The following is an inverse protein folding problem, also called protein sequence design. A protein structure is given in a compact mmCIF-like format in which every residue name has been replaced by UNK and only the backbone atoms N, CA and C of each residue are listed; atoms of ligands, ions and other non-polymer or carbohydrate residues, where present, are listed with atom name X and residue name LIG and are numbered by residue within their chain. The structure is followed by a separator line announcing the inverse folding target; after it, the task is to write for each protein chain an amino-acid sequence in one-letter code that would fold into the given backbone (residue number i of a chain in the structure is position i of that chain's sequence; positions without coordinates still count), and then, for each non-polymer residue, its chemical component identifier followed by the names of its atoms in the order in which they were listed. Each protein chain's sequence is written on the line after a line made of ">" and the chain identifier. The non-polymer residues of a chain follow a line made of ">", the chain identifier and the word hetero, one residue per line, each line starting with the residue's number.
data_IF_775924624805
#
_entry.id   IF_775924624805
#
_cell.length_a   1.000
_cell.length_b   1.000
_cell.length_c   1.000
_cell.angle_alpha   90.00
_cell.angle_beta   90.00
_cell.angle_gamma   90.00
#
_symmetry.space_group_name_H-M   'P 1'
#
loop_
_entity.id
_entity.type
_entity.pdbx_description
1 polymer ?
#
# COMPACT_ATOMS: atom_id res chain seq x y z
N UNK A 1 18.10 26.07 -9.12
CA UNK A 1 18.84 24.76 -8.35
C UNK A 1 19.38 24.84 -7.10
N UNK A 2 19.99 25.80 -6.87
CA UNK A 2 21.02 26.56 -5.22
C UNK A 2 19.65 26.82 -4.52
N UNK A 3 18.81 27.15 -4.99
CA UNK A 3 17.54 27.48 -3.93
C UNK A 3 17.48 26.48 -3.14
N UNK A 4 17.05 25.02 -3.97
CA UNK A 4 15.79 23.91 -3.54
C UNK A 4 17.14 23.22 -2.89
N UNK A 5 18.39 22.91 -3.28
CA UNK A 5 19.65 22.69 -2.76
C UNK A 5 19.91 22.84 -0.83
N UNK A 6 20.01 24.50 -1.40
CA UNK A 6 20.04 24.89 0.07
C UNK A 6 19.32 24.71 1.32
N UNK A 7 17.56 24.62 1.04
CA UNK A 7 16.78 24.07 1.42
C UNK A 7 16.75 22.61 2.18
N UNK A 8 17.06 21.85 0.79
CA UNK A 8 17.35 20.54 1.51
C UNK A 8 18.66 20.49 2.36
N UNK A 9 19.60 20.96 2.09
CA UNK A 9 20.92 20.90 3.53
C UNK A 9 20.53 21.57 4.41
N UNK A 10 19.36 22.54 4.49
CA UNK A 10 19.31 22.89 6.18
C UNK A 10 18.42 22.38 6.65
N UNK A 11 17.54 21.28 6.01
CA UNK A 11 16.58 20.24 6.35
C UNK A 11 17.48 18.94 7.16
N UNK A 12 18.57 18.98 6.01
CA UNK A 12 19.34 17.95 6.48
C UNK A 12 20.03 18.42 8.32
N UNK A 13 20.83 19.15 7.93
CA UNK A 13 20.96 19.97 9.42
C UNK A 13 20.07 19.76 10.56
N UNK A 14 18.72 20.37 10.35
CA UNK A 14 17.64 20.28 11.52
C UNK A 14 17.31 19.04 11.63
N UNK A 15 17.18 18.14 10.61
CA UNK A 15 17.30 16.73 10.81
C UNK A 15 18.53 15.68 11.81
N UNK A 16 19.48 16.10 11.73
CA UNK A 16 20.62 15.57 12.77
C UNK A 16 20.25 15.99 14.33
N UNK A 17 20.30 17.80 13.99
CA UNK A 17 19.79 18.20 15.44
C UNK A 17 18.93 18.06 16.36
N UNK A 18 17.77 17.29 15.68
CA UNK A 18 16.65 16.15 16.20
C UNK A 18 16.72 14.89 16.26
N UNK A 19 17.88 14.57 16.46
CA UNK A 19 18.42 13.21 16.25
C UNK A 19 17.50 11.86 15.47
N UNK A 20 16.98 12.75 14.28
CA UNK A 20 16.44 11.70 13.17
C UNK A 20 17.24 11.22 12.35
N UNK A 21 17.28 9.61 12.61
CA UNK A 21 18.33 8.89 11.76
C UNK A 21 18.23 8.27 10.17
N UNK A 22 16.69 8.26 10.07
CA UNK A 22 16.35 8.46 8.89
C UNK A 22 15.43 8.82 7.91
N UNK A 23 15.66 9.72 7.16
CA UNK A 23 14.43 10.73 6.06
C UNK A 23 14.09 9.52 5.00
N UNK A 24 12.68 9.78 5.09
CA UNK A 24 11.75 9.56 3.39
C UNK A 24 11.32 10.79 2.93
N UNK A 25 11.88 11.07 1.22
CA UNK A 25 11.04 12.00 0.37
C UNK A 25 10.46 11.29 -0.73
N UNK A 26 9.26 11.61 -0.60
CA UNK A 26 8.23 11.44 -1.82
C UNK A 26 7.56 11.94 -2.73
N UNK A 27 7.41 12.00 -3.85
CA UNK A 27 7.48 13.09 -5.24
C UNK A 27 6.90 12.66 -6.54
N UNK A 28 6.39 13.49 -7.18
CA UNK A 28 6.04 12.44 -8.52
C UNK A 28 7.63 12.47 -9.37
N UNK A 29 7.71 12.09 -10.29
CA UNK A 29 8.63 11.90 -11.15
C UNK A 29 8.98 12.80 -12.00
N UNK A 30 7.81 13.20 -12.28
CA UNK A 30 7.63 14.66 -13.40
C UNK A 30 8.48 15.90 -12.26
N UNK A 31 8.57 15.55 -11.03
CA UNK A 31 9.42 17.07 -10.31
C UNK A 31 10.94 16.86 -10.44
N UNK A 32 11.53 17.01 -11.87
CA UNK A 32 13.01 16.93 -11.92
C UNK A 32 13.68 17.00 -10.84
N UNK A 33 13.38 18.65 -10.70
CA UNK A 33 14.05 19.46 -9.73
C UNK A 33 13.88 19.44 -8.64
N UNK A 34 13.28 18.80 -7.94
CA UNK A 34 13.32 18.35 -6.48
C UNK A 34 13.91 17.01 -6.14
N UNK A 35 13.61 15.85 -7.48
CA UNK A 35 14.36 14.62 -7.18
C UNK A 35 16.19 14.86 -7.62
N UNK A 36 16.64 15.43 -8.53
CA UNK A 36 17.80 15.91 -8.69
C UNK A 36 18.51 16.58 -7.37
N UNK A 37 17.92 17.68 -7.23
CA UNK A 37 18.26 18.28 -5.30
C UNK A 37 18.18 17.14 -4.13
N UNK A 38 17.81 16.31 -4.08
CA UNK A 38 17.92 15.32 -3.23
C UNK A 38 18.52 14.29 -3.16
N UNK A 39 18.83 13.92 -4.89
CA UNK A 39 19.93 12.70 -5.27
C UNK A 39 21.38 13.12 -4.39
N UNK A 40 21.60 14.71 -5.26
CA UNK A 40 22.49 15.46 -5.10
C UNK A 40 23.24 15.78 -3.64
N UNK A 41 21.92 15.65 -2.32
CA UNK A 41 21.93 15.74 -1.14
C UNK A 41 22.41 14.14 -0.34
N UNK A 42 22.24 13.06 -1.42
CA UNK A 42 23.07 11.46 -1.51
C UNK A 42 21.89 10.39 -0.22
N UNK A 43 20.30 11.12 -0.92
CA UNK A 43 19.33 10.34 -0.95
C UNK A 43 19.35 9.49 -2.24
N UNK A 44 18.65 8.17 -1.89
CA UNK A 44 19.06 7.03 -3.18
C UNK A 44 17.60 6.44 -3.20
N UNK A 45 16.97 6.36 -4.28
CA UNK A 45 15.83 6.13 -5.13
C UNK A 45 15.74 4.08 -4.09
N UNK A 46 13.87 4.16 -3.28
CA UNK A 46 13.86 3.12 -2.88
C UNK A 46 12.90 2.81 -3.24
N UNK A 47 11.71 3.30 -3.53
CA UNK A 47 10.48 2.86 -4.64
C UNK A 47 10.11 4.06 -5.58
N UNK A 48 9.62 2.67 -6.34
CA UNK A 48 8.71 3.92 -7.56
C UNK A 48 7.35 2.85 -7.30
N UNK A 49 6.13 4.26 -6.70
CA UNK A 49 5.16 3.76 -6.85
C UNK A 49 3.70 4.26 -7.63
N UNK A 50 2.55 3.59 -7.79
CA UNK A 50 1.55 3.49 -8.42
C UNK A 50 0.44 4.13 -7.47
N UNK A 51 -0.39 5.03 -8.09
CA UNK A 51 -1.90 4.77 -7.67
C UNK A 51 -2.50 4.65 -8.44
N UNK A 52 -3.70 3.58 -8.46
CA UNK A 52 -4.95 3.23 -9.16
C UNK A 52 -5.78 3.96 -8.37
N UNK A 53 -7.09 4.11 -9.07
CA UNK A 53 -8.58 5.10 -8.70
C UNK A 53 -9.64 4.03 -9.18
N UNK A 54 -10.80 3.68 -8.68
CA UNK A 54 -11.77 3.25 -9.37
C UNK A 54 -12.48 3.98 -8.70
N UNK A 55 -13.76 5.05 -9.76
CA UNK A 55 -14.98 5.39 -9.48
C UNK A 55 -16.48 4.36 -9.68
N UNK A 56 -17.46 4.74 -9.12
CA UNK A 56 -18.40 4.32 -8.77
C UNK A 56 -19.40 4.19 -10.13
N UNK A 57 -19.22 4.95 -10.85
CA UNK A 57 -19.64 4.98 -12.55
C UNK A 57 -18.94 3.94 -13.83
N UNK A 58 -17.57 3.69 -13.00
CA UNK A 58 -17.20 2.69 -13.93
C UNK A 58 -17.55 1.39 -13.87
N UNK A 59 -17.66 0.80 -14.51
CA UNK A 59 -17.45 -1.03 -14.78
C UNK A 59 -16.51 -1.80 -14.72
N UNK A 60 -16.72 -2.41 -13.76
CA UNK A 60 -15.90 -3.86 -13.25
C UNK A 60 -15.89 -5.00 -15.11
N UNK A 61 -14.92 -5.06 -15.71
CA UNK A 61 -15.01 -6.19 -16.63
C UNK A 61 -14.96 -7.42 -16.29
N UNK A 62 -14.70 -7.69 -15.04
CA UNK A 62 -14.13 -9.01 -14.39
C UNK A 62 -15.22 -9.60 -14.15
N UNK A 63 -15.56 -10.99 -13.74
CA UNK A 63 -16.41 -12.08 -12.96
C UNK A 63 -15.96 -12.64 -12.19
N UNK A 64 -16.30 -12.75 -10.89
CA UNK A 64 -15.91 -13.55 -9.98
C UNK A 64 -16.55 -15.11 -10.04
N UNK A 65 -15.68 -16.29 -9.51
CA UNK A 65 -16.33 -17.07 -9.66
C UNK A 65 -17.05 -17.57 -8.00
N UNK A 66 -17.94 -17.60 -7.37
CA UNK A 66 -18.29 -18.19 -6.22
C UNK A 66 -17.83 -18.62 -5.31
N UNK A 67 -16.79 -17.30 -4.66
CA UNK A 67 -16.05 -17.41 -3.15
C UNK A 67 -16.55 -16.49 -2.20
N UNK A 68 -17.21 -17.38 -0.97
CA UNK A 68 -17.30 -16.26 -0.02
C UNK A 68 -16.82 -15.22 0.02
N UNK A 69 -17.12 -13.96 0.79
CA UNK A 69 -16.42 -12.85 0.93
C UNK A 69 -17.07 -12.46 2.37
N UNK A 70 -15.96 -12.72 3.52
CA UNK A 70 -17.41 -12.17 4.78
C UNK A 70 -15.77 -10.97 5.62
N UNK A 71 -16.81 -10.47 6.64
CA UNK A 71 -15.77 -9.91 7.59
C UNK A 71 -14.55 -10.18 8.19
N UNK A 72 -13.54 -9.75 8.50
CA UNK A 72 -12.77 -10.11 9.40
C UNK A 72 -13.38 -10.84 10.48
N UNK A 73 -13.07 -12.06 11.73
CA UNK A 73 -13.51 -12.33 12.91
C UNK A 73 -12.08 -12.12 13.59
N UNK A 74 -11.80 -12.33 15.49
CA UNK A 74 -10.75 -12.11 16.04
C UNK A 74 -9.86 -13.22 15.44
N UNK A 75 -10.72 -14.00 15.66
CA UNK A 75 -10.22 -15.37 15.04
C UNK A 75 -8.98 -15.64 13.71
N UNK A 76 -9.48 -14.93 12.92
CA UNK A 76 -8.52 -14.89 11.92
C UNK A 76 -7.32 -13.97 12.25
N UNK A 77 -7.40 -13.17 13.08
CA UNK A 77 -5.98 -12.40 13.25
C UNK A 77 -4.37 -12.83 13.12
N UNK A 78 -4.52 -13.75 13.82
CA UNK A 78 -2.74 -14.46 13.95
C UNK A 78 -2.66 -14.74 12.51
N UNK A 79 -3.58 -15.14 11.58
CA UNK A 79 -3.01 -15.55 10.36
C UNK A 79 -3.12 -14.47 9.33
N UNK A 80 -3.54 -13.41 9.83
CA UNK A 80 -3.76 -12.33 8.51
C UNK A 80 -2.33 -11.39 9.41
N UNK A 81 -2.31 -11.63 10.32
CA UNK A 81 -1.24 -11.16 10.78
C UNK A 81 -0.15 -11.75 10.29
N UNK A 82 0.19 -13.35 10.20
CA UNK A 82 1.36 -14.06 9.46
C UNK A 82 1.78 -13.40 8.02
N UNK A 83 0.41 -12.65 7.44
CA UNK A 83 -0.01 -12.24 5.91
C UNK A 83 0.87 -11.27 6.09
N UNK A 84 0.48 -10.59 6.85
CA UNK A 84 0.98 -9.41 6.82
C UNK A 84 2.56 -9.47 6.59
N UNK A 85 3.11 -10.17 7.40
CA UNK A 85 4.73 -9.91 7.44
C UNK A 85 5.24 -10.99 6.77
N UNK A 86 4.96 -11.74 5.78
CA UNK A 86 5.16 -12.47 4.88
C UNK A 86 5.09 -12.46 3.22
N UNK A 87 3.62 -11.55 2.87
CA UNK A 87 3.11 -11.69 1.54
C UNK A 87 3.54 -10.20 0.69
N UNK A 88 3.86 -8.83 1.73
CA UNK A 88 4.13 -7.57 0.85
C UNK A 88 5.59 -7.67 0.84
N UNK A 89 6.41 -8.67 0.49
CA UNK A 89 8.32 -8.39 0.08
C UNK A 89 8.24 -7.82 -0.65
N UNK A 90 7.66 -6.90 -1.84
CA UNK A 90 8.12 -6.05 -2.56
C UNK A 90 8.12 -4.32 -2.13
N UNK A 91 7.70 -4.29 -0.69
CA UNK A 91 8.11 -3.77 -0.21
C UNK A 91 8.95 -2.48 -0.24
N UNK A 92 9.86 -1.45 -0.50
CA UNK A 92 11.06 -0.94 -0.09
C UNK A 92 11.23 -1.01 1.38
N UNK A 93 10.45 -0.86 2.16
CA UNK A 93 11.08 -1.67 3.97
C UNK A 93 11.57 -3.06 3.78
N UNK A 94 11.42 -3.61 2.67
CA UNK A 94 12.47 -4.66 2.96
C UNK A 94 13.54 -4.98 2.86
N UNK A 95 14.33 -3.82 1.14
CA UNK A 95 15.10 -3.30 0.38
C UNK A 95 15.84 -2.13 1.03
N UNK A 96 15.14 -1.30 2.03
CA UNK A 96 16.42 -0.26 2.75
C UNK A 96 16.94 -1.01 3.73
N UNK A 97 18.20 -0.23 3.59
CA UNK A 97 19.43 -0.96 4.66
C UNK A 97 19.27 -0.32 6.15
N UNK A 98 18.55 0.75 5.87
CA UNK A 98 18.07 1.14 7.20
C UNK A 98 17.46 0.13 8.12
N UNK A 99 16.24 -0.26 7.41
CA UNK A 99 15.15 -1.44 8.39
C UNK A 99 15.78 -2.75 8.26
N UNK A 100 16.10 -3.91 9.55
CA UNK A 100 16.10 -4.98 9.99
C UNK A 100 14.43 -5.41 9.10
N UNK A 101 14.60 -6.91 9.14
CA UNK A 101 13.33 -7.82 9.02
C UNK A 101 12.56 -7.74 9.69
N UNK A 102 12.96 -7.58 10.96
CA UNK A 102 11.93 -7.11 12.24
C UNK A 102 11.39 -6.11 12.16
N UNK A 103 12.32 -4.83 11.83
CA UNK A 103 11.27 -4.00 12.06
C UNK A 103 10.61 -3.49 10.57
N UNK A 104 10.73 -3.86 9.54
CA UNK A 104 10.23 -4.34 8.07
C UNK A 104 8.18 -5.12 8.56
N UNK A 105 8.64 -5.81 9.14
CA UNK A 105 7.82 -7.20 9.77
C UNK A 105 7.00 -6.16 10.59
N UNK A 106 7.45 -5.21 11.87
CA UNK A 106 6.56 -5.11 12.62
C UNK A 106 5.77 -3.69 12.08
N UNK A 107 6.09 -3.35 11.24
CA UNK A 107 5.40 -2.24 10.12
C UNK A 107 4.07 -2.44 9.80
N UNK A 108 4.29 -3.69 8.88
CA UNK A 108 2.89 -4.12 8.20
C UNK A 108 2.19 -5.08 9.48
N UNK A 109 3.05 -6.01 10.82
CA UNK A 109 1.89 -6.08 11.82
C UNK A 109 1.10 -4.63 12.20
N UNK A 110 1.56 -4.13 12.56
CA UNK A 110 1.26 -2.48 13.21
C UNK A 110 -0.27 -1.61 12.85
N UNK A 111 0.39 -1.94 10.33
CA UNK A 111 -0.95 -1.15 10.31
C UNK A 111 -2.17 -2.42 10.25
N UNK A 112 -1.86 -3.71 10.30
CA UNK A 112 -2.85 -4.58 10.23
C UNK A 112 -3.82 -4.45 11.60
N UNK A 113 -3.24 -4.55 12.71
CA UNK A 113 -3.48 -4.14 13.99
C UNK A 113 -4.73 -2.50 14.09
N UNK A 114 -3.86 -1.63 13.43
CA UNK A 114 -4.79 -0.40 13.60
C UNK A 114 -5.51 -0.58 12.49
N UNK A 115 -5.21 -0.89 11.61
CA UNK A 115 -6.92 -1.35 10.89
C UNK A 115 -8.12 -2.38 10.93
N UNK A 116 -7.74 -2.39 12.28
CA UNK A 116 -8.45 -4.17 13.41
C UNK A 116 -9.44 -2.82 13.93
N UNK A 117 -8.48 -2.16 14.77
CA UNK A 117 -9.25 -1.45 16.26
C UNK A 117 -9.94 -0.12 15.16
N UNK A 118 -9.39 0.36 14.08
CA UNK A 118 -10.14 1.34 13.09
C UNK A 118 -11.64 1.32 13.21
N UNK A 119 -12.52 2.22 13.25
CA UNK A 119 -14.12 2.00 13.24
C UNK A 119 -14.36 2.42 11.93
N UNK A 120 -13.70 2.80 10.99
CA UNK A 120 -13.69 3.92 9.86
C UNK A 120 -13.36 2.74 8.59
N UNK A 121 -12.61 1.08 9.29
CA UNK A 121 -11.53 0.40 8.33
C UNK A 121 -12.80 -0.89 8.84
N UNK A 122 -12.77 -1.23 7.11
CA UNK A 122 -13.17 -2.53 7.28
C UNK A 122 -12.18 -3.80 7.17
N UNK A 123 -11.95 -5.01 7.54
CA UNK A 123 -11.22 -6.31 6.92
C UNK A 123 -12.30 -7.08 6.40
N UNK A 124 -12.06 -7.42 4.89
CA UNK A 124 -12.58 -8.42 4.15
C UNK A 124 -11.42 -9.47 4.13
N UNK A 125 -12.39 -10.79 4.26
CA UNK A 125 -11.50 -12.25 4.25
C UNK A 125 -12.35 -12.63 2.96
N UNK A 126 -11.92 -13.46 1.81
CA UNK A 126 -12.10 -14.75 1.51
C UNK A 126 -12.28 -16.15 1.79
N UNK A 127 -12.74 -16.69 1.82
CA UNK A 127 -12.92 -18.46 2.15
C UNK A 127 -12.72 -19.29 1.00
N UNK A 128 -12.27 -20.45 1.22
CA UNK A 128 -11.79 -21.32 0.58
C UNK A 128 -11.83 -22.78 1.49
N UNK A 129 -12.64 -23.39 1.04
CA UNK A 129 -13.04 -24.75 2.20
C UNK A 129 -13.08 -24.41 3.43
N UNK A 130 -14.09 -23.46 3.80
CA UNK A 130 -14.40 -22.81 5.07
C UNK A 130 -12.69 -22.40 6.20
N UNK A 131 -11.49 -21.81 4.70
CA UNK A 131 -10.58 -20.99 5.52
C UNK A 131 -10.29 -19.71 5.17
N UNK A 132 -9.48 -18.55 5.02
CA UNK A 132 -9.22 -18.16 4.72
C UNK A 132 -8.66 -17.72 3.54
N UNK A 133 -8.38 -17.18 2.52
CA UNK A 133 -7.48 -17.28 1.20
C UNK A 133 -7.04 -15.95 0.78
N UNK A 134 -7.20 -15.02 2.35
CA UNK A 134 -6.48 -13.84 1.93
C UNK A 134 -7.21 -12.62 2.57
N UNK A 135 -6.61 -11.48 2.39
CA UNK A 135 -7.80 -10.30 2.67
C UNK A 135 -7.13 -9.03 2.26
N UNK A 136 -8.11 -7.87 2.60
CA UNK A 136 -8.12 -6.73 2.32
C UNK A 136 -8.54 -5.62 3.30
N UNK A 137 -7.92 -4.79 3.69
CA UNK A 137 -8.18 -3.57 4.17
C UNK A 137 -9.08 -2.80 4.03
N UNK A 138 -9.82 -2.51 4.07
CA UNK A 138 -10.71 -1.04 3.42
C UNK A 138 -11.45 -0.11 3.78
N UNK A 139 -10.58 1.53 3.80
CA UNK A 139 -10.96 2.65 4.91
C UNK A 139 -11.38 3.65 4.38
N UNK A 140 -12.55 4.10 4.99
CA UNK A 140 -13.08 5.78 4.76
C UNK A 140 -12.03 6.55 5.04
N UNK A 141 -11.53 7.56 4.29
CA UNK A 141 -10.65 8.77 4.78
C UNK A 141 -11.54 9.61 4.74
N UNK A 142 -11.57 10.58 5.65
CA UNK A 142 -11.74 11.89 6.24
C UNK A 142 -12.27 12.72 5.08
N UNK A 143 -11.87 12.55 3.90
CA UNK A 143 -11.88 13.67 2.26
C UNK A 143 -13.13 12.58 2.51
N UNK A 144 -13.71 11.79 2.19
CA UNK A 144 -14.90 10.70 1.90
C UNK A 144 -14.20 9.90 1.01
N UNK A 145 -13.24 9.94 0.74
CA UNK A 145 -12.86 8.45 -0.23
C UNK A 145 -12.35 7.40 0.13
N UNK A 146 -12.49 6.46 -0.49
CA UNK A 146 -11.78 4.90 0.35
C UNK A 146 -10.44 4.53 -0.44
N UNK A 147 -10.00 3.81 0.94
CA UNK A 147 -8.76 3.25 0.35
C UNK A 147 -8.67 1.97 0.84
N UNK A 148 -8.12 1.28 -0.19
CA UNK A 148 -7.57 0.11 -0.21
C UNK A 148 -6.01 0.18 0.13
N UNK A 149 -5.62 -0.34 1.76
CA UNK A 149 -4.45 -0.64 2.22
C UNK A 149 -3.46 -1.53 2.13
N UNK A 150 -4.18 -2.60 3.15
CA UNK A 150 -3.38 -4.21 2.59
C UNK A 150 -4.58 -4.93 1.33
N UNK A 151 -3.90 -5.16 0.79
CA UNK A 151 -4.58 -6.59 -0.51
C UNK A 151 -3.37 -7.73 -0.77
N UNK A 152 -4.20 -8.51 -0.15
CA UNK A 152 -3.07 -9.81 0.03
C UNK A 152 -3.98 -11.16 -0.50
N UNK A 153 -3.43 -12.15 -0.87
CA UNK A 153 -3.82 -13.32 -1.19
C UNK A 153 -2.92 -14.55 -0.72
N UNK A 154 -3.22 -15.41 -0.68
CA UNK A 154 -2.68 -16.33 -0.14
C UNK A 154 -1.91 -17.73 -1.07
N UNK A 155 -0.83 -17.73 -1.14
CA UNK A 155 0.18 -18.65 -1.86
C UNK A 155 -1.00 -19.69 -2.87
N UNK A 156 -1.44 -20.33 -1.69
CA UNK A 156 -2.32 -21.36 -2.02
C UNK A 156 -3.32 -21.40 -2.48
N UNK A 157 -4.22 -20.46 -2.19
CA UNK A 157 -5.24 -19.63 -3.29
C UNK A 157 -4.85 -19.03 -4.35
N UNK A 158 -3.50 -18.91 -4.89
CA UNK A 158 -3.31 -17.62 -5.74
C UNK A 158 -3.79 -18.53 -7.47
N UNK A 159 -3.99 -18.10 -8.11
CA UNK A 159 -4.40 -18.33 -9.73
C UNK A 159 -6.21 -19.17 -9.48
N UNK A 160 -6.61 -19.31 -8.43
CA UNK A 160 -8.01 -19.54 -8.09
C UNK A 160 -8.89 -18.71 -8.21
N UNK A 161 -8.77 -17.24 -8.79
CA UNK A 161 -9.77 -16.12 -8.55
C UNK A 161 -10.05 -15.39 -7.65
N UNK A 162 -9.64 -16.33 -6.36
CA UNK A 162 -10.02 -15.45 -5.02
C UNK A 162 -9.71 -13.99 -5.35
N UNK A 163 -8.38 -13.40 -5.46
CA UNK A 163 -8.49 -12.05 -5.70
C UNK A 163 -9.27 -11.03 -6.59
N UNK A 164 -9.71 -11.56 -7.49
CA UNK A 164 -10.90 -11.06 -8.38
C UNK A 164 -11.98 -11.04 -7.20
N UNK A 165 -12.45 -11.98 -6.73
CA UNK A 165 -13.78 -12.09 -6.00
C UNK A 165 -13.42 -11.30 -4.39
N UNK A 166 -12.19 -11.21 -3.82
CA UNK A 166 -11.94 -10.10 -2.99
C UNK A 166 -11.95 -8.71 -2.95
N UNK A 167 -11.57 -8.42 -4.30
CA UNK A 167 -11.49 -6.87 -4.75
C UNK A 167 -12.73 -6.65 -5.51
N UNK A 168 -13.89 -7.57 -5.98
CA UNK A 168 -15.17 -7.04 -6.33
C UNK A 168 -15.76 -6.73 -4.85
N UNK A 169 -15.77 -7.62 -4.10
CA UNK A 169 -16.35 -7.31 -2.80
C UNK A 169 -15.88 -6.48 -1.96
N UNK A 170 -14.48 -5.70 -2.24
CA UNK A 170 -14.41 -4.48 -1.82
C UNK A 170 -14.80 -3.61 -2.05
N UNK A 171 -14.92 -3.31 -3.67
CA UNK A 171 -15.85 -2.73 -4.64
C UNK A 171 -17.13 -2.72 -3.78
N UNK A 172 -17.79 -3.42 -3.86
CA UNK A 172 -19.11 -3.43 -3.54
C UNK A 172 -19.57 -3.13 -1.74
N UNK A 173 -18.39 -3.31 -1.30
CA UNK A 173 -18.44 -2.39 0.23
C UNK A 173 -17.90 -1.14 0.21
N UNK A 174 -17.44 -0.60 -0.84
CA UNK A 174 -17.60 1.15 -1.17
C UNK A 174 -18.74 1.61 -1.79
N UNK A 175 -19.07 0.69 -2.47
CA UNK A 175 -20.16 1.44 -3.20
C UNK A 175 -20.96 2.12 -2.90
N UNK A 176 -21.84 2.13 -1.76
CA UNK A 176 -22.46 2.75 -0.84
C UNK A 176 -22.04 4.13 0.20
N UNK A 177 -20.84 3.89 -0.21
CA UNK A 177 -19.78 4.57 0.93
C UNK A 177 -19.29 5.58 0.16
N UNK A 178 -18.99 5.78 -0.73
CA UNK A 178 -18.24 6.53 -1.75
C UNK A 178 -17.91 6.70 -2.90
N UNK A 179 -17.92 7.30 -3.20
CA UNK A 179 -17.85 7.74 -5.13
C UNK A 179 -16.34 7.42 -5.92
N UNK A 180 -15.48 7.29 -4.61
CA UNK A 180 -14.06 7.03 -5.36
C UNK A 180 -13.06 6.46 -4.76
N UNK A 181 -12.20 5.44 -5.17
CA UNK A 181 -11.59 4.45 -4.46
C UNK A 181 -10.21 4.57 -4.87
N UNK A 182 -9.36 4.28 -3.85
CA UNK A 182 -7.70 4.64 -4.38
C UNK A 182 -7.10 3.28 -3.41
N UNK A 183 -6.22 2.91 -4.30
CA UNK A 183 -4.81 1.83 -3.73
C UNK A 183 -3.72 2.29 -4.10
N UNK A 184 -2.89 1.94 -3.76
CA UNK A 184 -1.32 2.35 -3.96
C UNK A 184 -0.49 0.87 -3.94
N UNK A 185 0.22 0.77 -5.08
CA UNK A 185 1.29 -0.38 -5.17
C UNK A 185 2.45 0.09 -5.86
N UNK A 186 3.56 -1.05 -5.34
CA UNK A 186 4.59 -0.59 -6.02
C UNK A 186 4.55 -0.85 -8.06
N UNK A 187 4.90 -0.18 -8.63
CA UNK A 187 4.95 -0.20 -10.17
C UNK A 187 5.79 -1.41 -10.36
N UNK A 188 6.23 -2.06 -10.10
CA UNK A 188 6.62 -3.46 -10.26
C UNK A 188 5.93 -4.46 -9.92
N UNK A 189 4.66 -4.33 -9.24
CA UNK A 189 4.05 -5.42 -8.69
C UNK A 189 2.45 -5.55 -10.07
N UNK A 190 3.23 -6.14 -11.00
CA UNK A 190 2.50 -6.54 -12.42
C UNK A 190 1.01 -7.20 -12.04
N UNK A 191 1.03 -8.31 -11.16
CA UNK A 191 -0.10 -9.03 -11.12
C UNK A 191 -0.91 -8.31 -10.22
N UNK A 192 -0.84 -7.18 -9.41
CA UNK A 192 -2.06 -6.68 -8.42
C UNK A 192 -2.23 -5.59 -9.80
N UNK A 193 -1.38 -4.87 -10.21
CA UNK A 193 -1.78 -3.76 -11.13
C UNK A 193 -2.54 -4.64 -12.15
N UNK A 194 -2.21 -5.43 -12.71
CA UNK A 194 -3.34 -6.24 -13.78
C UNK A 194 -4.68 -6.56 -13.23
N UNK A 195 -4.67 -6.97 -11.80
CA UNK A 195 -5.91 -7.36 -11.03
C UNK A 195 -6.94 -6.15 -11.15
N UNK A 196 -6.28 -4.97 -11.02
CA UNK A 196 -6.86 -3.86 -10.48
C UNK A 196 -7.27 -3.08 -11.41
N UNK A 197 -6.33 -3.28 -12.83
CA UNK A 197 -7.13 -2.87 -14.05
C UNK A 197 -8.14 -3.17 -14.59
N UNK A 198 -7.96 -5.00 -14.47
CA UNK A 198 -9.44 -5.81 -14.36
C UNK A 198 -11.10 -5.15 -13.70
N UNK A 199 -10.67 -5.25 -12.78
CA UNK A 199 -11.77 -4.58 -11.81
C UNK A 199 -12.20 -3.20 -12.09
N UNK A 200 -11.67 -2.62 -13.62
CA UNK A 200 -11.76 -1.01 -13.66
C UNK A 200 -11.05 0.12 -13.31
N UNK A 201 -10.06 -0.37 -12.51
CA UNK A 201 -9.08 0.88 -11.57
C UNK A 201 -8.25 1.37 -13.01
N UNK A 202 -7.80 2.93 -13.08
CA UNK A 202 -7.24 3.20 -13.81
C UNK A 202 -5.56 3.95 -13.23
N UNK A 203 -4.41 3.66 -13.49
CA UNK A 203 -3.76 4.33 -12.88
C UNK A 203 -3.81 6.19 -13.15
N UNK A 204 -4.08 7.07 -12.03
CA UNK A 204 -3.74 8.11 -11.44
C UNK A 204 -2.50 8.73 -11.93
N UNK A 205 -1.40 8.26 -10.79
CA UNK A 205 -0.35 9.29 -10.13
C UNK A 205 0.66 7.47 -9.94
N UNK A 206 1.77 8.39 -10.59
CA UNK A 206 3.14 7.77 -10.01
C UNK A 206 4.05 8.37 -9.26
N UNK A 207 4.41 8.11 -8.59
CA UNK A 207 5.62 8.38 -7.30
C UNK A 207 6.88 7.92 -7.61
N UNK A 208 7.60 8.70 -6.91
CA UNK A 208 9.21 8.07 -6.71
C UNK A 208 9.41 7.80 -4.93
N UNK A 209 10.31 7.17 -4.63
CA UNK A 209 10.07 7.28 -3.06
C UNK A 209 11.86 7.67 -2.74
N UNK A 210 12.66 8.33 -2.56
CA UNK A 210 13.68 8.36 -2.26
C UNK A 210 14.23 8.36 -0.46
N UNK A 211 14.88 7.65 -0.05
CA UNK A 211 15.54 7.80 1.51
C UNK A 211 16.83 8.14 1.53
N UNK A 212 17.23 8.65 2.77
CA UNK A 212 18.63 8.79 3.21
C UNK A 212 18.84 8.38 4.57
N UNK A 213 19.78 7.78 5.00
CA UNK A 213 20.13 7.63 6.69
C UNK A 213 21.31 8.25 6.68
N UNK A 214 20.92 9.03 7.99
CA UNK A 214 22.08 9.79 8.61
C UNK A 214 22.40 9.57 9.37
N UNK A 215 24.29 9.58 9.29
CA UNK A 215 24.93 8.82 10.30
C UNK A 215 24.82 10.14 11.33
N UNK A 216 24.64 9.77 12.24
CA UNK A 216 24.24 10.17 14.24
C UNK A 216 25.73 10.75 14.61
#
# INVERSE_FOLDING_TARGET
>A
MESLRAVVDGLLVEARRRGIAHLRYRTSPLNHMAVRAVEAAGFALADVGTTLEHRASWRAECRSRRVLVRQAVESDLPLLREWATTLFGLSWFYHDPFFTREQADAVYAHWLESAWADRDTEILVPEISGRPGGFSTCSLLQNGEGDIGLFAVAPEAAGQGVGTALLLAVLDWFRPRCERVTVRTQAANYPAIALYQKAGFRIVEADVTLTKTLDG
#
